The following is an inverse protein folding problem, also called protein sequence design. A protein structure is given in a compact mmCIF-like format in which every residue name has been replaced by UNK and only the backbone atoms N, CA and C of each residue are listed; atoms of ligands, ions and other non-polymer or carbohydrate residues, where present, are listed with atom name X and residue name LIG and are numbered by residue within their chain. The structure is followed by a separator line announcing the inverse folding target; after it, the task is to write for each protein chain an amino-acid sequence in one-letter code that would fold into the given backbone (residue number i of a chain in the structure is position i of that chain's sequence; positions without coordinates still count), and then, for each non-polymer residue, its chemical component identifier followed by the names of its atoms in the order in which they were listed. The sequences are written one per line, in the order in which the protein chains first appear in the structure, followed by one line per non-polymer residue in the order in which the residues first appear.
data_IF_016144566901
#
_entry.id   IF_016144566901
#
_cell.length_a   1.000
_cell.length_b   1.000
_cell.length_c   1.000
_cell.angle_alpha   90.00
_cell.angle_beta   90.00
_cell.angle_gamma   90.00
#
_symmetry.space_group_name_H-M   'P 1'
#
loop_
_entity.id
_entity.type
_entity.pdbx_description
1 polymer ?
#
# COMPACT_ATOMS: atom_id res chain seq x y z
N UNK A 1 -3.25 -6.15 -2.38
CA UNK A 1 -1.81 -5.49 -2.37
C UNK A 1 -2.12 -4.39 -1.82
N UNK A 2 -1.03 -3.27 -1.36
CA UNK A 2 -1.23 -1.95 -0.63
C UNK A 2 -1.70 -0.83 -1.96
N UNK A 3 -2.33 0.04 -1.45
CA UNK A 3 -2.71 1.09 -2.44
C UNK A 3 -1.98 2.83 -1.95
N UNK A 4 -1.20 3.20 -3.00
CA UNK A 4 -0.54 4.76 -2.18
C UNK A 4 -0.82 5.58 -3.08
N UNK A 5 -0.71 6.80 -2.26
CA UNK A 5 -1.28 7.92 -3.25
C UNK A 5 0.54 8.21 -4.22
N UNK A 6 -0.11 9.13 -5.20
CA UNK A 6 1.31 9.47 -5.76
C UNK A 6 2.62 10.30 -5.52
N UNK A 7 2.13 11.34 -4.94
CA UNK A 7 2.70 11.96 -3.98
C UNK A 7 3.78 11.04 -2.70
N UNK A 8 3.42 9.77 -2.58
CA UNK A 8 4.49 9.06 -2.03
C UNK A 8 5.26 8.65 -2.91
N UNK A 9 5.12 8.38 -4.28
CA UNK A 9 6.02 8.14 -4.85
C UNK A 9 7.01 8.91 -5.50
N UNK A 10 6.56 10.22 -5.85
CA UNK A 10 7.43 11.66 -6.06
C UNK A 10 8.27 11.90 -4.56
N UNK A 11 7.52 11.58 -3.61
CA UNK A 11 8.97 11.76 -1.95
C UNK A 11 10.18 10.38 -2.04
N UNK A 12 9.30 9.34 -2.78
CA UNK A 12 10.76 8.35 -2.66
C UNK A 12 11.18 8.18 -4.04
N UNK A 13 11.13 9.27 -5.41
CA UNK A 13 11.98 9.52 -6.48
C UNK A 13 11.24 8.33 -7.44
N UNK A 14 10.48 7.28 -7.04
CA UNK A 14 9.91 6.57 -7.86
C UNK A 14 8.50 7.35 -9.27
N UNK A 15 9.25 7.48 -10.62
CA UNK A 15 8.34 7.46 -11.51
C UNK A 15 7.38 6.78 -11.61
N UNK A 16 5.79 7.09 -11.33
CA UNK A 16 4.21 6.23 -10.69
C UNK A 16 4.32 5.52 -12.45
N UNK A 17 4.29 5.69 -13.51
CA UNK A 17 4.03 5.26 -14.58
C UNK A 17 5.40 4.54 -15.11
N UNK A 18 6.18 4.25 -14.15
CA UNK A 18 7.29 3.11 -14.97
C UNK A 18 7.58 1.83 -14.23
N UNK A 19 5.71 1.93 -13.35
CA UNK A 19 5.77 0.75 -12.55
C UNK A 19 4.76 0.07 -13.82
N UNK A 20 4.48 -1.60 -13.27
CA UNK A 20 3.54 -2.41 -14.51
C UNK A 20 1.64 -1.34 -13.55
N UNK A 21 1.34 -1.12 -15.22
CA UNK A 21 -0.45 -1.18 -15.11
C UNK A 21 -0.88 -1.76 -14.52
N UNK A 22 -1.95 -1.53 -13.98
CA UNK A 22 -3.13 -2.01 -13.67
C UNK A 22 -4.52 -1.37 -12.94
N UNK A 23 -5.39 -2.28 -13.30
CA UNK A 23 -6.97 -1.65 -12.59
C UNK A 23 -7.16 -2.42 -11.38
N UNK A 24 -7.84 -1.58 -10.36
CA UNK A 24 -8.10 -1.77 -9.32
C UNK A 24 -9.66 -1.87 -8.93
N UNK A 25 -10.09 -2.63 -8.44
CA UNK A 25 -11.82 -2.73 -8.27
C UNK A 25 -12.10 -2.66 -6.73
N UNK A 26 -13.11 -1.99 -6.64
CA UNK A 26 -14.02 -2.02 -5.07
C UNK A 26 -15.16 -1.76 -5.40
N UNK A 27 -15.94 -1.22 -4.49
CA UNK A 27 -17.47 -1.13 -4.10
C UNK A 27 -17.78 0.52 -5.28
N UNK A 28 -16.81 1.58 -4.45
CA UNK A 28 -16.87 2.49 -4.99
C UNK A 28 -16.25 2.83 -6.57
N UNK A 29 -16.31 1.76 -7.14
CA UNK A 29 -16.05 1.66 -8.78
C UNK A 29 -14.32 1.14 -8.82
N UNK A 30 -13.48 1.26 -9.95
CA UNK A 30 -11.97 1.43 -10.47
C UNK A 30 -11.19 2.24 -10.24
N UNK A 31 -10.18 2.02 -10.29
CA UNK A 31 -8.97 3.15 -10.01
C UNK A 31 -7.77 2.51 -11.33
N UNK A 32 -7.03 3.61 -12.08
CA UNK A 32 -6.36 3.07 -12.80
C UNK A 32 -4.95 3.03 -11.45
N UNK A 33 -3.54 2.57 -11.72
CA UNK A 33 -2.43 2.38 -10.63
C UNK A 33 -1.53 1.67 -11.51
N UNK A 34 -0.15 1.75 -11.25
CA UNK A 34 0.97 1.20 -11.56
C UNK A 34 1.45 0.66 -10.46
N UNK A 35 2.12 -0.91 -10.45
CA UNK A 35 2.17 -2.05 -9.60
C UNK A 35 4.02 -1.62 -9.18
N UNK A 36 4.53 -1.49 -8.51
CA UNK A 36 5.95 -1.25 -8.02
C UNK A 36 6.23 -2.75 -6.58
N UNK A 37 6.95 -3.12 -7.44
CA UNK A 37 7.93 -3.95 -5.92
C UNK A 37 8.78 -3.17 -4.88
N UNK A 38 8.58 -2.92 -3.62
CA UNK A 38 9.46 -2.01 -2.95
C UNK A 38 9.70 -3.11 -1.28
N UNK A 39 11.04 -2.56 -1.43
CA UNK A 39 11.13 -3.17 0.18
C UNK A 39 10.63 -2.41 0.76
N UNK A 40 9.93 -2.81 1.97
CA UNK A 40 9.37 -2.31 2.88
C UNK A 40 10.05 -3.15 4.45
N UNK A 41 10.87 -1.89 5.06
CA UNK A 41 10.71 -1.87 6.72
C UNK A 41 10.10 -1.87 7.37
N UNK A 42 9.45 -2.79 8.51
CA UNK A 42 8.70 -2.60 9.60
C UNK A 42 8.42 -3.06 10.46
N UNK A 43 8.52 -3.09 12.16
CA UNK A 43 8.12 -3.64 12.79
C UNK A 43 9.67 -4.83 12.85
N UNK A 44 10.63 -4.20 12.64
CA UNK A 44 11.83 -5.32 12.25
C UNK A 44 11.83 -6.78 11.25
N UNK A 45 11.07 -6.36 10.65
CA UNK A 45 10.93 -7.20 9.28
C UNK A 45 11.01 -6.44 8.00
N UNK A 46 12.19 -6.76 7.03
CA UNK A 46 12.32 -6.51 5.56
C UNK A 46 11.87 -7.66 4.81
N UNK A 47 11.03 -7.14 3.88
CA UNK A 47 10.16 -8.06 2.67
C UNK A 47 9.91 -6.99 1.26
N UNK A 48 9.83 -7.83 0.21
CA UNK A 48 9.10 -6.95 -0.83
C UNK A 48 8.05 -7.08 -0.89
N UNK A 49 7.25 -5.99 -1.06
CA UNK A 49 5.82 -5.70 -1.18
C UNK A 49 5.44 -5.10 -2.31
N UNK A 50 4.72 -5.49 -3.54
CA UNK A 50 3.95 -5.04 -4.51
C UNK A 50 2.90 -3.57 -3.86
N UNK A 51 3.41 -2.48 -4.03
CA UNK A 51 2.52 -1.09 -4.12
C UNK A 51 1.68 -0.75 -5.05
N UNK A 52 0.96 -0.92 -5.10
CA UNK A 52 0.46 0.40 -6.31
C UNK A 52 -0.31 2.22 -5.77
N UNK A 53 0.79 2.51 -6.72
CA UNK A 53 0.57 4.25 -7.00
C UNK A 53 -0.64 4.29 -8.14
N UNK A 54 -1.29 5.43 -7.52
CA UNK A 54 -2.16 6.02 -8.73
C UNK A 54 -3.24 7.26 -8.46
N UNK A 55 -2.67 7.99 -9.60
CA UNK A 55 -3.56 9.50 -9.61
C UNK A 55 -4.50 9.36 -9.16
N UNK A 56 -5.32 8.85 -9.56
CA UNK A 56 -7.11 8.73 -9.40
C UNK A 56 -7.19 8.09 -8.03
N UNK A 57 -6.06 7.79 -6.82
CA UNK A 57 -6.10 7.51 -5.77
C UNK A 57 -6.71 8.97 -4.57
N UNK A 58 -8.22 9.60 -4.82
CA UNK A 58 -8.15 10.62 -3.96
C UNK A 58 -8.65 10.73 -2.56
N UNK A 59 -8.54 9.87 -1.86
CA UNK A 59 -8.58 9.69 -0.80
C UNK A 59 -7.74 10.28 0.05
N UNK A 60 -8.06 10.40 1.49
CA UNK A 60 -6.95 11.50 2.08
C UNK A 60 -6.12 10.63 3.03
N UNK A 61 -5.90 8.93 2.61
CA UNK A 61 -4.58 8.40 3.53
C UNK A 61 -4.34 6.98 2.58
N UNK A 62 -3.22 6.28 2.62
CA UNK A 62 -2.60 5.45 2.16
C UNK A 62 -2.92 4.15 2.37
N UNK A 63 -3.26 2.82 1.88
CA UNK A 63 -4.37 2.17 2.54
C UNK A 63 -2.93 0.22 2.34
N UNK A 64 -2.98 -0.18 3.33
CA UNK A 64 -1.91 -0.96 3.39
C UNK A 64 -3.10 -2.41 2.93
N UNK A 65 -2.39 -3.06 2.20
CA UNK A 65 -2.82 -4.53 1.19
C UNK A 65 -3.10 -5.89 2.49
N UNK A 66 -4.19 -6.60 2.45
CA UNK A 66 -4.17 -8.15 2.89
C UNK A 66 -3.09 -8.70 2.10
N UNK A 67 -2.97 -8.68 0.81
CA UNK A 67 -1.93 -9.81 0.03
C UNK A 67 -0.42 -8.79 0.29
N UNK A 68 0.63 -9.72 0.47
CA UNK A 68 1.77 -8.90 0.78
C UNK A 68 2.17 -8.60 2.35
N UNK A 69 1.54 -7.32 2.51
CA UNK A 69 2.30 -6.30 3.84
C UNK A 69 1.55 -7.42 4.84
N UNK A 70 0.07 -7.28 5.27
CA UNK A 70 -0.49 -8.23 6.29
C UNK A 70 -0.10 -9.77 6.64
N UNK A 71 -0.25 -9.99 5.48
CA UNK A 71 0.82 -11.60 5.47
C UNK A 71 1.43 -11.72 6.00
N UNK A 72 2.52 -10.96 6.18
CA UNK A 72 4.00 -11.02 6.76
C UNK A 72 3.56 -10.91 8.40
N UNK A 73 2.41 -10.47 9.24
CA UNK A 73 2.37 -10.22 10.43
C UNK A 73 1.32 -10.90 10.98
N UNK A 74 0.95 -11.34 12.47
CA UNK A 74 -0.46 -11.65 13.03
C UNK A 74 -1.00 -10.41 13.17
N UNK A 75 -1.88 -9.91 13.28
CA UNK A 75 -2.20 -8.35 13.11
C UNK A 75 -3.33 -8.57 14.34
N UNK A 76 -2.90 -7.28 15.15
CA UNK A 76 -4.18 -7.21 16.97
C UNK A 76 -4.34 -5.98 16.05
N UNK A 77 -5.80 -5.47 16.28
CA UNK A 77 -6.79 -4.12 16.55
C UNK A 77 -6.90 -3.96 17.86
N UNK A 78 -6.09 -3.43 19.06
CA UNK A 78 -6.96 -2.95 19.91
C UNK A 78 -8.08 -1.62 20.09
N UNK A 79 -8.56 -2.14 19.13
CA UNK A 79 -9.96 -0.70 19.36
C UNK A 79 -10.04 0.42 20.35
N UNK A 80 -10.11 -0.03 21.90
CA UNK A 80 -10.66 0.74 22.76
C UNK A 80 -9.67 1.88 22.98
N UNK A 81 -7.86 0.94 22.55
CA UNK A 81 -7.00 1.93 22.67
C UNK A 81 -6.16 2.88 21.23
N UNK A 82 -7.03 2.65 20.69
CA UNK A 82 -6.65 2.94 18.97
C UNK A 82 -5.05 2.57 18.20
N UNK A 83 -4.77 1.45 18.96
CA UNK A 83 -3.93 0.70 18.71
C UNK A 83 -3.64 -0.59 17.67
N UNK A 84 -2.68 -0.54 16.85
CA UNK A 84 -2.52 -1.72 16.22
C UNK A 84 -1.01 -2.67 16.38
N UNK A 85 -1.04 -3.91 16.42
CA UNK A 85 -0.10 -4.12 16.59
C UNK A 85 0.25 -5.53 15.68
N UNK A 86 1.73 -5.63 15.42
CA UNK A 86 1.94 -6.15 14.49
C UNK A 86 3.13 -7.16 14.83
N UNK A 87 3.17 -8.51 14.72
CA UNK A 87 3.76 -9.19 15.61
C UNK A 87 4.25 -10.43 14.52
#
# INVERSE_FOLDING_TARGET
ISVFKDEIAEQIGITVESGIETYLGGVGGRIKGYIHQLEIEIANKKFICPVVFSHEYLVSFNLLGRDSFFKQFKIIFEEKKNLIKLE
#
